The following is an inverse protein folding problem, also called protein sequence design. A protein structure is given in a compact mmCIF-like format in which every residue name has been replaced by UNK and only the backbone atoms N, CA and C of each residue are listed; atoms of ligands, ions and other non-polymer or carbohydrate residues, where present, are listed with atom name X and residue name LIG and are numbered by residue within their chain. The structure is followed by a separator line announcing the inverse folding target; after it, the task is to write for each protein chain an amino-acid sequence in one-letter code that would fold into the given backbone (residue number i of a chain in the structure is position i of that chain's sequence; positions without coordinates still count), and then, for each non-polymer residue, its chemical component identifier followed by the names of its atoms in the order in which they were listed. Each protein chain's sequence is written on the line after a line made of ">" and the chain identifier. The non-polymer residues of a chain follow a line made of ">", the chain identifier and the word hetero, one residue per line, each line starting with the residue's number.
data_IF_021745645477
#
_entry.id   IF_021745645477
#
_cell.length_a   1.000
_cell.length_b   1.000
_cell.length_c   1.000
_cell.angle_alpha   90.00
_cell.angle_beta   90.00
_cell.angle_gamma   90.00
#
_symmetry.space_group_name_H-M   'P 1'
#
loop_
_entity.id
_entity.type
_entity.pdbx_description
1 polymer ?
#
# COMPACT_ATOMS: atom_id res chain seq x y z
N UNK A 1 -6.95 -25.24 4.20
CA UNK A 1 -7.08 -23.65 4.94
C UNK A 1 -6.31 -22.73 4.05
N UNK A 2 -5.96 -21.73 2.88
CA UNK A 2 -5.85 -20.66 2.92
C UNK A 2 -4.85 -19.52 3.64
N UNK A 3 -3.61 -19.43 3.79
CA UNK A 3 -3.51 -18.44 4.48
C UNK A 3 -2.78 -17.05 3.93
N UNK A 4 -3.47 -16.04 3.39
CA UNK A 4 -2.94 -14.97 3.18
C UNK A 4 -2.23 -13.81 4.13
N UNK A 5 -0.93 -13.26 3.80
CA UNK A 5 -0.38 -12.16 4.32
C UNK A 5 -0.57 -10.93 3.79
N UNK A 6 -1.46 -10.01 4.08
CA UNK A 6 -1.65 -8.92 3.53
C UNK A 6 -0.94 -7.40 3.82
N UNK A 7 0.14 -7.82 4.70
CA UNK A 7 1.05 -6.74 4.49
C UNK A 7 2.89 -7.14 4.58
N UNK A 8 3.68 -7.39 3.61
CA UNK A 8 4.78 -7.50 3.02
C UNK A 8 5.30 -6.08 2.25
N UNK A 9 6.08 -6.11 2.88
CA UNK A 9 7.29 -4.84 2.21
C UNK A 9 8.48 -5.79 1.31
N UNK A 10 8.77 -5.47 0.35
CA UNK A 10 9.82 -5.50 -0.52
C UNK A 10 10.54 -4.72 -0.92
N UNK A 11 11.78 -4.80 -1.87
CA UNK A 11 12.51 -3.57 -2.18
C UNK A 11 13.76 -3.33 -0.91
N UNK A 12 14.03 -2.39 -0.91
CA UNK A 12 15.56 -1.54 -0.36
C UNK A 12 14.70 -0.49 0.34
N UNK A 13 14.38 -0.13 1.24
CA UNK A 13 14.27 0.54 2.51
C UNK A 13 15.02 1.48 2.84
N UNK A 14 15.03 2.72 3.26
CA UNK A 14 15.91 4.07 3.57
C UNK A 14 16.62 3.22 4.97
N UNK A 15 15.74 2.80 5.63
CA UNK A 15 16.40 2.25 7.15
C UNK A 15 17.47 1.08 7.20
N UNK A 16 17.56 0.74 5.86
CA UNK A 16 18.69 -0.22 5.49
C UNK A 16 18.17 -2.00 5.17
N UNK A 17 16.96 -1.92 5.79
CA UNK A 17 16.03 -3.20 5.23
C UNK A 17 16.05 -3.60 4.41
N UNK A 18 16.29 -4.89 3.58
CA UNK A 18 15.84 -4.73 2.30
C UNK A 18 14.89 -6.61 2.26
N UNK A 19 14.42 -7.02 1.23
CA UNK A 19 13.53 -8.21 1.16
C UNK A 19 13.17 -8.07 -0.72
N UNK A 20 13.72 -9.05 -1.45
CA UNK A 20 13.75 -9.35 -2.81
C UNK A 20 12.13 -10.37 -2.77
N UNK A 21 11.35 -10.18 -3.64
CA UNK A 21 10.62 -11.25 -3.92
C UNK A 21 10.69 -12.68 -3.87
N UNK A 22 11.90 -13.38 -4.37
CA UNK A 22 12.25 -14.21 -4.09
C UNK A 22 12.69 -14.77 -2.91
N UNK A 23 13.84 -14.29 -2.30
CA UNK A 23 13.28 -14.45 -0.95
C UNK A 23 12.35 -14.86 -0.05
N UNK A 24 11.18 -13.44 -0.19
CA UNK A 24 10.18 -14.02 0.43
C UNK A 24 9.47 -14.70 0.09
N UNK A 25 9.38 -15.58 -1.28
CA UNK A 25 8.69 -15.99 -1.90
C UNK A 25 8.91 -17.50 -1.19
N UNK A 26 10.39 -18.19 -1.03
CA UNK A 26 11.72 -19.04 0.14
C UNK A 26 10.54 -18.79 1.46
N UNK A 27 10.29 -17.90 2.04
CA UNK A 27 9.83 -17.88 3.91
C UNK A 27 8.26 -18.13 3.64
N UNK A 28 7.40 -17.84 2.77
CA UNK A 28 6.17 -18.21 2.25
C UNK A 28 6.35 -19.64 2.28
N UNK A 29 7.07 -20.27 1.74
CA UNK A 29 6.63 -21.54 1.36
C UNK A 29 7.42 -22.80 2.34
N UNK A 30 8.33 -21.93 3.30
CA UNK A 30 8.91 -22.43 4.68
C UNK A 30 7.72 -22.27 5.74
N UNK A 31 6.94 -21.12 5.80
CA UNK A 31 5.59 -20.92 6.67
C UNK A 31 4.44 -21.09 6.42
N UNK A 32 4.19 -21.59 5.10
CA UNK A 32 2.69 -22.41 4.54
C UNK A 32 1.86 -21.28 4.16
N UNK A 33 2.72 -20.20 3.93
CA UNK A 33 1.78 -18.56 3.39
C UNK A 33 1.94 -19.43 1.53
N UNK A 34 -0.02 -19.21 1.19
CA UNK A 34 -0.18 -19.53 0.04
C UNK A 34 -0.07 -17.90 -0.81
N UNK A 35 -0.60 -16.75 -0.50
CA UNK A 35 0.24 -15.96 -1.56
C UNK A 35 0.45 -14.41 -0.16
N UNK A 36 0.48 -13.53 -0.87
CA UNK A 36 1.33 -12.09 -0.20
C UNK A 36 0.65 -11.01 -0.81
N UNK A 37 0.38 -9.85 0.00
CA UNK A 37 0.15 -8.65 -0.90
C UNK A 37 1.31 -7.67 -0.34
N UNK A 38 2.10 -7.73 -1.62
CA UNK A 38 3.26 -6.71 -1.66
C UNK A 38 3.54 -4.93 -1.49
N UNK A 39 3.93 -4.52 -0.68
CA UNK A 39 4.34 -2.98 -0.55
C UNK A 39 5.53 -2.52 -0.44
N UNK A 40 5.59 -1.89 -1.65
CA UNK A 40 7.08 -1.05 -1.78
C UNK A 40 7.51 -0.83 -0.42
N UNK A 41 8.90 -0.30 0.05
CA UNK A 41 9.43 0.03 1.15
C UNK A 41 9.99 1.38 0.98
N UNK A 42 9.81 2.13 2.03
CA UNK A 42 9.86 3.32 1.63
C UNK A 42 11.25 3.77 1.04
N UNK A 43 12.00 4.45 -0.25
CA UNK A 43 13.15 4.41 -0.72
C UNK A 43 14.10 5.29 -0.43
N UNK A 44 15.07 5.75 -0.45
CA UNK A 44 16.14 7.14 -0.08
C UNK A 44 15.67 8.12 -0.82
N UNK A 45 15.60 7.90 -1.97
CA UNK A 45 15.08 9.03 -3.13
C UNK A 45 14.08 9.50 -2.63
N UNK A 46 13.00 8.95 -2.31
CA UNK A 46 11.99 9.52 -1.78
C UNK A 46 10.58 9.19 -2.97
N UNK A 47 11.18 8.71 -4.64
CA UNK A 47 10.41 8.35 -5.28
C UNK A 47 9.56 7.24 -5.15
N UNK A 48 8.59 6.88 -5.08
CA UNK A 48 7.81 5.68 -4.89
C UNK A 48 7.21 5.14 -5.81
N UNK A 49 7.59 5.68 -7.16
CA UNK A 49 6.79 5.51 -8.45
C UNK A 49 7.73 3.87 -8.89
N UNK A 50 8.93 4.40 -9.38
CA UNK A 50 9.88 3.20 -9.78
C UNK A 50 9.81 1.71 -8.66
N UNK A 51 9.52 2.10 -7.37
CA UNK A 51 9.16 1.34 -6.24
C UNK A 51 7.74 0.11 -6.51
N UNK A 52 7.01 1.03 -6.56
CA UNK A 52 5.45 0.49 -7.27
C UNK A 52 5.82 -0.28 -8.27
N UNK A 53 6.79 0.24 -9.00
CA UNK A 53 6.73 -0.58 -10.84
C UNK A 53 7.39 -1.82 -10.37
N UNK A 54 8.89 -1.74 -9.29
CA UNK A 54 9.15 -3.07 -8.95
C UNK A 54 8.01 -3.87 -8.44
N UNK A 55 7.53 -3.59 -7.41
CA UNK A 55 6.30 -4.44 -7.09
C UNK A 55 5.43 -5.12 -7.94
N UNK A 56 4.86 -4.29 -8.90
CA UNK A 56 4.18 -4.77 -9.78
C UNK A 56 4.63 -6.13 -10.42
N UNK A 57 5.96 -5.75 -11.22
CA UNK A 57 6.47 -6.70 -11.61
C UNK A 57 6.95 -7.91 -11.05
N UNK A 58 6.90 -7.97 -9.56
CA UNK A 58 7.00 -9.07 -8.91
C UNK A 58 6.07 -9.77 -9.25
N UNK A 59 4.57 -9.00 -8.89
CA UNK A 59 3.17 -9.84 -9.15
C UNK A 59 2.89 -10.20 -10.39
N UNK A 60 3.68 -9.95 -11.63
CA UNK A 60 3.64 -9.86 -12.98
C UNK A 60 4.23 -11.72 -13.33
N UNK A 61 5.46 -11.51 -12.18
CA UNK A 61 6.39 -13.02 -12.55
C UNK A 61 5.53 -14.09 -11.88
N UNK A 62 5.16 -13.76 -10.29
CA UNK A 62 4.17 -14.97 -9.33
C UNK A 62 2.86 -14.52 -9.65
N UNK A 63 1.94 -14.73 -10.62
CA UNK A 63 0.10 -13.72 -10.83
C UNK A 63 -0.54 -14.82 -9.28
N UNK A 64 0.33 -15.94 -9.02
CA UNK A 64 -0.92 -16.89 -8.23
C UNK A 64 -0.37 -17.00 -6.49
N UNK A 65 0.20 -16.28 -6.72
CA UNK A 65 1.06 -15.90 -4.95
C UNK A 65 1.18 -14.35 -4.66
N UNK A 66 1.18 -13.44 -5.58
CA UNK A 66 1.54 -12.05 -5.32
C UNK A 66 0.13 -10.72 -5.75
N UNK A 67 -0.32 -10.03 -5.11
CA UNK A 67 -0.79 -9.29 -5.29
C UNK A 67 -0.18 -7.45 -5.06
N UNK A 68 -0.73 -6.43 -4.94
CA UNK A 68 -0.07 -5.22 -5.30
C UNK A 68 -1.36 -4.41 -4.09
N UNK A 69 -0.51 -3.45 -3.06
CA UNK A 69 -0.86 -2.11 -2.66
C UNK A 69 -0.12 -1.34 -2.90
N UNK A 70 -0.72 0.07 -3.69
CA UNK A 70 0.04 0.91 -4.50
C UNK A 70 0.49 1.56 -3.49
N UNK A 71 1.61 2.36 -2.78
CA UNK A 71 2.10 3.36 -1.75
C UNK A 71 2.38 4.08 -2.36
N UNK A 72 1.57 5.69 -1.61
CA UNK A 72 1.41 6.63 -2.47
C UNK A 72 1.89 7.78 -1.16
N UNK A 73 2.73 9.04 -1.48
CA UNK A 73 2.29 10.22 -0.61
C UNK A 73 1.50 11.03 -1.07
N UNK A 74 0.66 11.61 -0.04
CA UNK A 74 -1.01 12.39 0.03
C UNK A 74 -0.02 13.81 -0.38
N UNK A 75 1.49 14.23 0.03
CA UNK A 75 1.98 15.38 -0.32
C UNK A 75 2.37 15.96 -1.79
N UNK A 76 2.60 14.90 -2.60
CA UNK A 76 2.87 14.78 -3.98
C UNK A 76 1.47 15.37 -4.83
N UNK A 77 0.13 15.28 -4.09
CA UNK A 77 -1.07 15.87 -4.52
C UNK A 77 -1.24 15.49 -5.83
N UNK A 78 -1.66 16.33 -6.81
CA UNK A 78 -1.72 15.46 -8.18
C UNK A 78 -0.68 14.53 -8.69
N UNK A 79 0.26 14.52 -8.81
CA UNK A 79 1.62 13.36 -8.86
C UNK A 79 0.65 12.14 -8.16
N UNK A 80 0.31 12.41 -6.83
CA UNK A 80 -0.18 11.21 -6.14
C UNK A 80 -0.92 10.25 -6.98
N UNK A 81 -2.01 11.04 -7.27
CA UNK A 81 -3.45 10.96 -7.77
C UNK A 81 -3.20 10.05 -9.35
N UNK A 82 -2.16 11.07 -10.33
CA UNK A 82 -1.53 10.60 -11.54
C UNK A 82 -1.03 9.33 -11.24
N UNK A 83 -0.59 8.87 -10.26
CA UNK A 83 0.51 7.64 -10.14
C UNK A 83 -0.69 6.78 -10.36
N UNK A 84 -1.64 6.63 -8.98
CA UNK A 84 -2.68 5.82 -8.95
C UNK A 84 -3.50 5.39 -10.12
N UNK A 85 -3.78 6.61 -11.01
CA UNK A 85 -4.94 6.17 -12.18
C UNK A 85 -3.57 5.87 -13.62
N UNK A 86 -2.32 5.83 -13.56
CA UNK A 86 -1.15 5.13 -13.85
C UNK A 86 -1.20 3.38 -14.06
N UNK A 87 -2.05 3.24 -12.61
CA UNK A 87 -2.35 1.67 -12.82
C UNK A 87 -3.29 1.17 -12.67
N UNK A 88 -4.19 1.88 -13.79
CA UNK A 88 -5.63 1.69 -14.01
C UNK A 88 -5.89 0.26 -14.23
N UNK A 89 -5.17 -0.20 -15.27
CA UNK A 89 -5.53 -1.47 -15.99
C UNK A 89 -5.11 -2.48 -14.76
N UNK A 90 -3.90 -2.76 -14.20
CA UNK A 90 -3.55 -3.45 -12.61
C UNK A 90 -4.58 -3.62 -11.95
N UNK A 91 -5.21 -2.70 -12.04
CA UNK A 91 -6.28 -2.06 -10.67
C UNK A 91 -7.78 -2.88 -11.25
N UNK A 92 -7.87 -2.89 -12.52
CA UNK A 92 -9.00 -3.71 -13.13
C UNK A 92 -9.10 -5.04 -13.08
N UNK A 93 -7.62 -5.41 -14.00
CA UNK A 93 -7.18 -7.00 -13.93
C UNK A 93 -6.64 -7.40 -12.55
N UNK A 94 -6.90 -6.66 -11.10
CA UNK A 94 -7.00 -7.36 -9.81
C UNK A 94 -5.34 -7.74 -9.59
N UNK A 95 -4.27 -7.02 -9.86
CA UNK A 95 -3.21 -7.35 -10.13
C UNK A 95 -2.61 -6.42 -8.12
N UNK A 96 -2.88 -5.73 -8.78
CA UNK A 96 -3.51 -4.43 -7.83
C UNK A 96 -4.44 -4.14 -6.82
N UNK A 97 -5.05 -4.37 -5.63
CA UNK A 97 -5.57 -4.71 -4.98
C UNK A 97 -6.16 -3.81 -4.20
N UNK A 98 -5.08 -2.74 -3.70
CA UNK A 98 -5.51 -1.36 -2.49
C UNK A 98 -4.37 -0.59 -2.71
N UNK A 99 -4.79 0.45 -1.66
CA UNK A 99 -3.68 1.71 -1.46
C UNK A 99 -2.95 1.53 -0.32
N UNK A 100 -1.84 1.52 -0.22
CA UNK A 100 -1.04 1.45 1.37
C UNK A 100 -1.01 2.75 1.72
N UNK A 101 -1.24 3.30 2.74
CA UNK A 101 -0.76 4.88 3.08
C UNK A 101 -0.04 4.13 4.84
N UNK A 102 1.57 5.28 4.69
CA UNK A 102 2.24 5.33 5.73
C UNK A 102 2.48 6.62 6.62
N UNK A 103 1.32 7.60 7.03
CA UNK A 103 0.92 8.56 7.72
C UNK A 103 2.70 9.13 8.88
N UNK A 104 3.06 8.20 9.36
CA UNK A 104 4.57 8.23 9.95
C UNK A 104 5.87 8.62 9.23
N UNK A 105 5.89 7.57 7.99
CA UNK A 105 7.00 7.75 7.04
C UNK A 105 7.05 8.95 6.10
N UNK A 106 5.77 8.97 5.73
CA UNK A 106 5.03 10.43 4.42
C UNK A 106 4.73 11.91 5.52
N UNK A 107 5.04 11.67 7.24
CA UNK A 107 4.66 13.06 7.85
C UNK A 107 3.72 13.39 7.71
N UNK A 108 2.55 12.75 7.39
CA UNK A 108 0.54 13.56 7.20
C UNK A 108 -0.02 12.94 7.96
N UNK A 109 -1.01 13.67 8.75
CA UNK A 109 -2.19 13.42 9.54
C UNK A 109 -3.28 13.04 8.83
N UNK A 110 -3.47 11.42 9.18
CA UNK A 110 -4.36 10.48 8.47
C UNK A 110 -5.69 11.36 7.96
N UNK A 111 -6.11 11.98 9.29
CA UNK A 111 -7.53 12.30 8.87
C UNK A 111 -7.02 14.22 8.08
N UNK A 112 -6.30 14.69 7.98
CA UNK A 112 -6.03 16.09 7.22
C UNK A 112 -6.08 16.28 5.69
N UNK A 113 -6.51 17.22 5.38
CA UNK A 113 -7.03 18.05 4.27
C UNK A 113 -6.23 17.20 2.96
N UNK A 114 -5.19 16.94 3.37
CA UNK A 114 -3.97 16.47 2.36
C UNK A 114 -4.41 14.90 1.57
N UNK A 115 -4.65 14.29 2.90
CA UNK A 115 -5.02 12.80 2.73
C UNK A 115 -6.52 12.47 1.82
N UNK A 116 -7.27 13.47 1.75
CA UNK A 116 -8.31 13.50 1.38
C UNK A 116 -8.47 13.31 0.14
N UNK A 117 -8.00 12.90 -0.98
CA UNK A 117 -7.68 12.84 -2.38
C UNK A 117 -7.86 11.71 -2.70
N UNK A 118 -7.30 11.02 -1.62
CA UNK A 118 -6.26 9.70 -1.80
C UNK A 118 -7.63 8.81 -1.76
N UNK A 119 -8.28 9.04 -0.60
CA UNK A 119 -9.78 8.23 -0.45
C UNK A 119 -10.78 8.23 -1.34
N UNK A 120 -10.95 9.67 -1.57
CA UNK A 120 -11.63 10.35 -3.07
C UNK A 120 -11.45 9.11 -4.16
N UNK A 121 -10.37 9.10 -4.23
CA UNK A 121 -9.67 8.01 -5.45
C UNK A 121 -9.92 6.89 -5.08
N UNK A 122 -9.37 6.58 -3.98
CA UNK A 122 -9.98 4.75 -3.54
C UNK A 122 -10.84 4.89 -3.54
N UNK A 123 -12.19 5.48 -3.03
CA UNK A 123 -13.22 5.63 -3.60
C UNK A 123 -14.10 4.85 -5.07
N UNK A 124 -13.63 5.93 -5.85
CA UNK A 124 -13.44 5.95 -7.62
C UNK A 124 -13.27 4.48 -7.88
N UNK A 125 -12.06 3.80 -7.71
CA UNK A 125 -11.48 2.76 -8.11
C UNK A 125 -12.19 1.39 -7.23
N UNK A 126 -13.11 1.90 -6.49
CA UNK A 126 -13.43 0.50 -5.15
C UNK A 126 -12.36 -0.04 -4.49
N UNK A 127 -11.09 0.64 -4.16
CA UNK A 127 -10.03 0.17 -3.59
C UNK A 127 -10.00 0.07 -2.18
N UNK A 128 -9.45 -0.80 -1.52
CA UNK A 128 -9.50 -0.80 0.33
C UNK A 128 -8.18 0.48 -0.01
N UNK A 129 -8.07 0.81 1.54
CA UNK A 129 -7.00 1.58 1.92
C UNK A 129 -6.33 1.10 2.92
N UNK A 130 -5.44 0.28 2.80
CA UNK A 130 -4.64 0.04 4.39
C UNK A 130 -4.01 1.64 5.04
N UNK A 131 -3.98 1.63 5.87
CA UNK A 131 -3.24 2.43 7.25
C UNK A 131 -2.49 2.34 7.87
N UNK A 132 -0.84 2.06 7.98
CA UNK A 132 0.25 2.10 8.78
C UNK A 132 -0.35 2.91 10.45
N UNK A 133 -1.15 2.14 11.22
CA UNK A 133 -1.90 2.66 12.16
C UNK A 133 -0.84 3.05 13.52
N UNK A 134 -1.36 3.48 14.68
CA UNK A 134 -1.07 3.37 16.11
C UNK A 134 0.00 4.72 16.29
N UNK A 135 0.50 5.69 15.53
CA UNK A 135 1.74 6.70 15.78
C UNK A 135 0.72 7.72 16.41
N UNK A 136 1.07 8.32 17.41
CA UNK A 136 0.29 9.41 18.60
C UNK A 136 -0.05 10.28 17.45
N UNK A 137 0.74 10.75 16.91
CA UNK A 137 0.36 12.22 16.24
C UNK A 137 -0.55 11.89 15.05
N UNK A 138 -0.69 10.58 14.20
CA UNK A 138 -0.61 11.32 12.49
C UNK A 138 -1.87 9.73 12.55
N UNK A 139 -2.02 8.66 13.05
CA UNK A 139 -2.52 7.95 12.88
C UNK A 139 -2.95 7.21 13.84
N UNK A 140 -3.74 7.85 14.87
CA UNK A 140 -3.95 6.99 15.98
C UNK A 140 -5.48 6.25 15.60
N UNK A 141 -6.40 5.32 16.57
CA UNK A 141 -7.88 4.93 16.48
C UNK A 141 -8.96 5.71 16.12
N UNK A 142 -8.50 6.69 16.96
CA UNK A 142 -9.52 7.85 16.92
C UNK A 142 -9.10 8.40 15.27
N UNK A 143 -8.75 8.79 14.93
CA UNK A 143 -8.12 9.23 13.65
C UNK A 143 -8.12 8.36 12.39
N UNK A 144 -8.13 7.19 12.49
CA UNK A 144 -8.80 6.05 12.00
C UNK A 144 -10.06 6.18 11.16
N UNK A 145 -10.51 6.21 12.33
CA UNK A 145 -12.39 5.97 12.68
C UNK A 145 -13.02 7.21 12.32
N UNK A 146 -12.21 8.49 12.70
CA UNK A 146 -12.67 9.65 12.04
C UNK A 146 -12.22 9.51 10.08
N UNK A 147 -11.58 9.07 9.75
CA UNK A 147 -11.59 9.02 8.32
C UNK A 147 -12.70 7.82 7.91
N UNK A 148 -12.87 6.73 8.22
CA UNK A 148 -13.72 5.23 7.89
C UNK A 148 -15.13 6.17 7.91
N UNK A 149 -15.26 6.87 8.94
CA UNK A 149 -16.86 7.71 8.89
C UNK A 149 -17.01 8.91 8.05
N UNK A 150 -16.26 9.77 7.48
CA UNK A 150 -15.96 10.23 6.42
C UNK A 150 -16.15 9.63 4.86
N UNK A 151 -15.26 8.19 5.06
CA UNK A 151 -14.79 7.76 3.40
C UNK A 151 -15.93 6.40 3.75
N UNK A 152 -17.52 6.37 3.93
CA UNK A 152 -18.21 5.30 4.04
C UNK A 152 -18.08 4.17 3.16
N UNK A 153 -18.12 4.74 2.32
CA UNK A 153 -17.40 3.53 0.82
C UNK A 153 -16.11 3.02 0.50
N UNK A 154 -15.16 3.49 1.35
CA UNK A 154 -13.80 2.96 1.56
C UNK A 154 -13.55 1.63 2.54
N UNK A 155 -13.11 1.01 1.97
CA UNK A 155 -12.87 -0.54 2.92
C UNK A 155 -11.59 0.11 3.26
N UNK A 156 -11.36 0.27 5.07
CA UNK A 156 -10.56 0.74 5.63
C UNK A 156 -9.81 -0.16 6.13
N UNK A 157 -8.56 -0.83 6.05
CA UNK A 157 -7.71 -1.61 7.05
C UNK A 157 -6.67 -0.94 7.99
N UNK A 158 -6.43 -1.03 8.97
CA UNK A 158 -5.70 -0.64 10.20
C UNK A 158 -4.51 -1.61 10.48
N UNK A 159 -3.46 -1.57 10.73
CA UNK A 159 -2.51 -2.32 10.88
C UNK A 159 -1.83 -1.46 12.51
#
# INVERSE_FOLDING_TARGET
>A
MTTIDIHTHVGRSLYGHHLTEEELLRRMDALRIDRSILIPFKPKGYDLSPENDLVLRAVQRYPDRFRAFLRVDPWQGAAALAEIDRFEAAIEGGAVCGIFLHPWEENFPVEGAVARPIFAKAAQYALPVMISGGHVRVSTAWQIGAVARRFPSVTIIAT
#
